data_IF_635064254881
#
_entry.id   IF_635064254881
#
_cell.length_a   1.000
_cell.length_b   1.000
_cell.length_c   1.000
_cell.angle_alpha   90.00
_cell.angle_beta   90.00
_cell.angle_gamma   90.00
#
_symmetry.space_group_name_H-M   'P 1'
#
loop_
_entity.id
_entity.type
_entity.pdbx_description
1 polymer ?
#
# COMPACT_ATOMS: atom_id res chain seq x y z
N UNK A 1 26.36 36.28 3.49
CA UNK A 1 26.29 36.23 2.35
C UNK A 1 27.51 36.04 1.50
N UNK A 2 27.71 35.18 0.94
CA UNK A 2 29.38 35.45 0.17
C UNK A 2 29.45 36.77 -0.12
N UNK A 3 30.34 37.22 -0.48
CA UNK A 3 30.53 38.54 -1.23
C UNK A 3 30.82 38.17 -2.97
N UNK A 4 29.85 38.43 -4.17
CA UNK A 4 30.43 37.99 -5.21
C UNK A 4 31.51 38.68 -5.31
N UNK A 5 32.40 38.16 -6.16
CA UNK A 5 33.72 38.78 -7.17
C UNK A 5 33.01 39.80 -7.80
N UNK A 6 34.01 41.48 -7.78
CA UNK A 6 33.72 42.15 -8.52
C UNK A 6 34.02 42.35 -10.27
N UNK A 7 34.75 41.25 -10.47
CA UNK A 7 34.85 41.12 -11.73
C UNK A 7 33.69 40.96 -12.97
N UNK A 8 34.03 41.43 -13.68
CA UNK A 8 32.51 40.84 -14.88
C UNK A 8 32.55 39.60 -15.57
N UNK A 9 33.73 39.28 -16.04
CA UNK A 9 33.97 37.98 -16.76
C UNK A 9 33.95 36.65 -16.08
N UNK A 10 34.49 36.70 -14.69
CA UNK A 10 34.28 35.47 -13.56
C UNK A 10 32.79 35.75 -13.21
N UNK A 11 32.01 36.65 -13.20
CA UNK A 11 30.69 36.53 -13.03
C UNK A 11 29.83 36.09 -13.99
N UNK A 12 30.04 36.59 -15.43
CA UNK A 12 29.62 35.52 -16.24
C UNK A 12 29.81 34.33 -16.46
N UNK A 13 30.93 33.73 -15.79
CA UNK A 13 31.24 32.91 -15.50
C UNK A 13 30.36 31.62 -14.64
N UNK A 14 30.16 32.63 -13.51
CA UNK A 14 29.41 31.36 -12.55
C UNK A 14 28.27 31.54 -13.05
N UNK A 15 27.33 32.88 -13.49
CA UNK A 15 26.49 32.49 -13.89
C UNK A 15 25.91 31.54 -15.12
N UNK A 16 26.89 31.40 -15.96
CA UNK A 16 27.07 30.31 -16.88
C UNK A 16 26.69 28.73 -15.97
N UNK A 17 27.78 28.67 -15.02
CA UNK A 17 27.65 27.59 -14.33
C UNK A 17 26.60 27.18 -13.52
N UNK A 18 25.91 28.15 -12.95
CA UNK A 18 24.60 27.90 -12.20
C UNK A 18 23.55 27.67 -12.92
N UNK A 19 23.60 28.50 -14.34
CA UNK A 19 22.90 28.36 -15.30
C UNK A 19 22.47 26.60 -15.93
N UNK A 20 23.37 26.11 -15.97
CA UNK A 20 24.01 24.72 -16.02
C UNK A 20 23.55 24.05 -15.50
N UNK A 21 24.11 24.03 -14.42
CA UNK A 21 23.56 23.43 -12.75
C UNK A 21 21.84 23.36 -12.65
N UNK A 22 21.67 24.54 -12.98
CA UNK A 22 19.83 24.50 -12.64
C UNK A 22 19.55 23.87 -13.79
N UNK A 23 19.65 23.96 -15.45
CA UNK A 23 19.21 22.67 -15.73
C UNK A 23 19.46 21.17 -16.00
N UNK A 24 20.35 21.05 -15.45
CA UNK A 24 20.89 19.66 -14.98
C UNK A 24 20.36 18.73 -13.53
N UNK A 25 19.71 19.65 -12.56
CA UNK A 25 18.71 19.89 -11.38
C UNK A 25 17.37 19.96 -11.66
N UNK A 26 16.88 20.34 -12.71
CA UNK A 26 15.78 20.52 -13.24
C UNK A 26 14.76 19.49 -13.05
N UNK A 27 15.00 17.96 -13.88
CA UNK A 27 14.33 17.05 -13.53
C UNK A 27 14.67 16.53 -12.10
N UNK A 28 15.34 16.53 -10.92
CA UNK A 28 14.88 16.68 -9.98
C UNK A 28 14.21 17.11 -9.52
N UNK A 29 13.79 18.44 -9.81
CA UNK A 29 12.97 19.45 -9.13
C UNK A 29 11.38 19.30 -9.61
N UNK A 30 11.51 18.40 -10.74
CA UNK A 30 10.23 18.05 -11.54
C UNK A 30 9.80 17.21 -10.54
N UNK A 31 10.80 15.82 -10.31
CA UNK A 31 10.16 14.51 -9.66
C UNK A 31 9.65 14.64 -8.27
N UNK A 32 10.83 15.99 -7.23
CA UNK A 32 9.94 15.97 -6.37
C UNK A 32 8.87 16.94 -6.03
N UNK A 33 8.41 17.86 -6.99
CA UNK A 33 7.05 18.26 -6.66
C UNK A 33 5.83 17.18 -7.57
N UNK A 34 6.08 16.60 -8.04
CA UNK A 34 5.56 15.11 -8.54
C UNK A 34 5.31 13.77 -7.24
N UNK A 35 6.13 14.04 -6.42
CA UNK A 35 6.12 13.44 -5.21
C UNK A 35 5.20 13.89 -4.39
N UNK A 36 5.76 15.45 -4.25
CA UNK A 36 4.95 15.95 -3.22
C UNK A 36 3.70 16.20 -3.32
N UNK A 37 2.91 16.24 -4.67
CA UNK A 37 1.68 16.32 -4.95
C UNK A 37 0.84 15.23 -4.71
N UNK A 38 1.60 13.83 -4.84
CA UNK A 38 0.79 12.36 -4.66
C UNK A 38 0.95 12.71 -3.07
N UNK A 39 1.99 12.58 -2.43
CA UNK A 39 2.08 12.55 -0.71
C UNK A 39 0.53 13.57 -0.62
N UNK A 40 0.35 14.93 -0.80
CA UNK A 40 0.04 15.65 -0.57
C UNK A 40 -2.09 14.62 -1.10
N UNK A 41 -1.97 14.52 -1.73
CA UNK A 41 -3.25 13.57 -2.45
C UNK A 41 -3.67 12.87 -0.88
N UNK A 42 -2.45 12.41 -1.19
CA UNK A 42 -2.78 10.63 0.07
C UNK A 42 -3.15 11.13 1.31
N UNK A 43 -2.76 12.24 1.44
CA UNK A 43 -3.19 12.62 2.87
C UNK A 43 -4.29 13.36 2.93
N UNK A 44 -4.87 14.52 1.89
CA UNK A 44 -6.30 14.48 1.64
C UNK A 44 -7.61 13.44 1.76
N UNK A 45 -7.18 12.40 0.88
CA UNK A 45 -7.92 11.07 1.01
C UNK A 45 -7.72 10.80 2.17
N UNK A 46 -6.91 10.26 3.20
CA UNK A 46 -6.78 9.76 4.71
C UNK A 46 -7.90 10.55 5.34
N UNK A 47 -7.52 11.96 5.42
CA UNK A 47 -8.41 12.89 6.73
C UNK A 47 -9.37 12.79 5.77
N UNK A 48 -10.29 13.10 4.66
CA UNK A 48 -11.75 12.57 4.07
C UNK A 48 -12.37 11.38 4.64
N UNK A 49 -11.49 10.27 4.29
CA UNK A 49 -12.14 9.36 4.85
C UNK A 49 -12.03 8.71 6.48
N UNK A 50 -11.84 9.67 7.00
CA UNK A 50 -11.76 9.71 8.52
C UNK A 50 -12.51 10.64 9.39
N UNK A 51 -13.14 11.52 8.24
CA UNK A 51 -14.35 12.73 8.66
C UNK A 51 -15.52 11.62 8.24
N UNK A 52 -15.75 10.82 7.14
CA UNK A 52 -16.55 10.19 6.45
C UNK A 52 -17.29 8.77 7.46
N UNK A 53 -15.78 8.22 7.92
CA UNK A 53 -16.66 7.19 8.90
C UNK A 53 -17.93 7.32 9.98
N UNK A 54 -18.86 7.00 9.28
CA UNK A 54 -20.21 7.08 10.95
C UNK A 54 -19.83 6.50 12.18
N UNK A 55 -19.83 6.76 13.09
CA UNK A 55 -19.68 6.80 14.43
C UNK A 55 -19.97 5.24 14.33
N UNK A 56 -19.16 3.69 14.78
CA UNK A 56 -19.74 2.94 14.66
C UNK A 56 -20.43 2.52 15.94
N UNK A 57 -21.75 2.41 15.82
CA UNK A 57 -22.32 2.31 17.05
C UNK A 57 -22.39 0.91 17.68
N UNK A 58 -21.78 0.82 18.57
CA UNK A 58 -21.22 -0.53 19.58
C UNK A 58 -22.55 -1.04 19.86
N UNK A 59 -22.82 -1.73 18.94
CA UNK A 59 -24.31 -2.23 19.39
C UNK A 59 -24.32 -3.12 20.38
N UNK A 60 -25.43 -3.17 21.31
CA UNK A 60 -25.27 -4.03 22.97
C UNK A 60 -25.24 -5.22 22.73
N UNK A 61 -24.89 -6.05 23.35
CA UNK A 61 -24.95 -7.85 23.66
C UNK A 61 -26.37 -7.50 24.54
N UNK A 62 -27.33 -8.64 23.79
CA UNK A 62 -28.04 -9.20 24.86
C UNK A 62 -27.51 -10.64 25.03
N UNK A 63 -27.70 -10.52 26.57
CA UNK A 63 -27.35 -11.93 26.89
C UNK A 63 -28.14 -13.37 26.30
N UNK A 64 -28.14 -14.66 26.33
CA UNK A 64 -27.89 -15.56 25.99
C UNK A 64 -29.89 -16.19 26.12
N UNK A 65 -30.37 -16.70 25.23
CA UNK A 65 -30.52 -18.47 25.85
C UNK A 65 -30.26 -19.61 24.60
N UNK A 66 -29.70 -20.48 25.25
CA UNK A 66 -29.48 -22.00 24.91
C UNK A 66 -30.26 -22.49 23.57
N UNK A 67 -29.69 -23.59 23.32
CA UNK A 67 -29.91 -24.38 21.69
C UNK A 67 -30.51 -23.73 20.80
N UNK A 68 -29.46 -24.09 19.77
CA UNK A 68 -29.55 -25.01 18.34
C UNK A 68 -28.97 -25.27 17.77
N UNK A 69 -28.19 -26.49 17.26
CA UNK A 69 -27.44 -27.02 16.35
C UNK A 69 -27.96 -26.13 15.08
N UNK A 70 -26.46 -25.69 14.24
CA UNK A 70 -26.63 -25.29 12.72
C UNK A 70 -24.82 -24.42 12.54
N UNK A 71 -24.72 -25.23 11.80
CA UNK A 71 -23.27 -24.88 11.38
C UNK A 71 -23.31 -23.22 10.79
N UNK A 72 -23.38 -22.22 11.43
CA UNK A 72 -23.32 -20.96 10.81
C UNK A 72 -21.97 -20.74 10.09
N UNK A 73 -21.63 -21.64 8.85
CA UNK A 73 -20.17 -21.15 8.29
C UNK A 73 -20.89 -19.30 7.77
N UNK A 74 -19.79 -18.88 9.18
CA UNK A 74 -19.86 -17.53 8.74
C UNK A 74 -19.94 -16.91 6.88
N UNK A 75 -20.30 -15.50 6.75
CA UNK A 75 -20.48 -15.44 5.35
C UNK A 75 -18.81 -15.85 4.47
N UNK A 76 -19.38 -16.50 3.15
CA UNK A 76 -18.07 -17.16 2.83
C UNK A 76 -16.94 -16.24 2.35
N UNK A 77 -15.90 -16.37 3.16
CA UNK A 77 -14.92 -15.35 2.49
C UNK A 77 -14.67 -15.39 1.20
N UNK A 78 -14.62 -13.80 0.58
CA UNK A 78 -14.36 -13.82 -0.79
C UNK A 78 -13.69 -14.58 -1.85
N UNK A 79 -13.15 -15.74 -1.33
CA UNK A 79 -12.34 -16.33 -1.72
C UNK A 79 -10.87 -16.60 -1.26
N UNK A 80 -10.25 -15.62 -0.84
CA UNK A 80 -8.90 -15.25 -0.78
C UNK A 80 -8.63 -14.81 0.65
N UNK A 81 -7.47 -15.07 1.69
CA UNK A 81 -6.96 -14.82 2.90
C UNK A 81 -5.35 -14.08 2.40
N UNK A 82 -4.95 -13.89 3.47
CA UNK A 82 -3.52 -12.89 3.62
C UNK A 82 -3.06 -13.11 4.40
N UNK A 83 -2.12 -14.24 4.94
CA UNK A 83 -1.50 -14.34 6.15
C UNK A 83 -0.10 -13.07 5.90
N UNK A 84 0.26 -12.59 7.13
CA UNK A 84 0.79 -11.54 7.63
C UNK A 84 2.25 -12.21 8.24
N UNK A 85 3.60 -11.99 7.49
CA UNK A 85 4.30 -12.67 8.32
C UNK A 85 5.10 -11.73 9.47
N UNK A 86 5.22 -12.33 10.45
CA UNK A 86 5.47 -11.23 11.24
C UNK A 86 6.95 -11.26 11.38
N UNK A 87 7.78 -10.15 11.28
CA UNK A 87 8.84 -9.69 11.37
C UNK A 87 9.58 -8.86 12.86
N UNK A 88 10.80 -9.41 12.91
CA UNK A 88 11.18 -8.01 14.12
C UNK A 88 11.31 -7.12 13.56
N UNK A 89 12.11 -6.71 12.28
CA UNK A 89 12.09 -5.42 11.79
C UNK A 89 11.50 -5.19 10.01
N UNK A 90 10.95 -4.40 9.57
CA UNK A 90 10.94 -4.46 8.23
C UNK A 90 9.36 -4.42 7.89
N UNK A 91 9.03 -4.24 6.47
CA UNK A 91 8.01 -4.29 6.07
C UNK A 91 7.74 -6.45 5.83
N UNK A 92 6.51 -6.47 6.39
CA UNK A 92 6.04 -7.69 6.32
C UNK A 92 5.81 -8.33 5.22
N UNK A 93 6.45 -9.23 4.38
CA UNK A 93 6.33 -9.56 3.34
C UNK A 93 4.57 -10.53 3.49
N UNK A 94 3.56 -10.60 2.70
CA UNK A 94 2.41 -10.88 2.87
C UNK A 94 1.95 -12.15 2.14
N UNK A 95 1.69 -13.45 2.43
CA UNK A 95 1.40 -14.44 1.70
C UNK A 95 -0.19 -14.81 1.21
N UNK A 96 -0.83 -14.40 0.11
CA UNK A 96 -1.92 -14.46 -0.11
C UNK A 96 -1.99 -16.25 -0.37
N UNK A 97 -3.31 -16.57 0.04
CA UNK A 97 -4.41 -17.82 0.14
C UNK A 97 -5.18 -17.92 -0.83
N UNK A 98 -5.82 -19.11 -0.67
CA UNK A 98 -7.59 -19.06 -0.85
C UNK A 98 -8.31 -19.34 0.18
N UNK A 99 -9.29 -18.98 0.60
CA UNK A 99 -10.05 -18.95 2.09
C UNK A 99 -9.72 -20.29 2.53
N UNK A 100 -10.39 -21.28 2.08
CA UNK A 100 -9.23 -23.25 2.19
C UNK A 100 -8.24 -23.63 2.26
N UNK A 101 -7.32 -22.83 2.29
CA UNK A 101 -5.76 -23.10 2.79
C UNK A 101 -5.20 -23.95 3.97
N UNK A 102 -5.53 -25.36 3.97
CA UNK A 102 -4.95 -25.66 5.36
C UNK A 102 -3.17 -25.43 5.35
N UNK A 103 -2.71 -25.04 4.67
CA UNK A 103 -1.37 -24.20 4.70
C UNK A 103 -1.30 -22.74 5.63
N UNK A 104 -2.35 -22.09 5.57
CA UNK A 104 -2.97 -20.79 6.02
C UNK A 104 -2.44 -20.46 7.64
N UNK A 105 -1.44 -19.55 7.72
CA UNK A 105 -1.54 -19.36 9.49
C UNK A 105 -2.52 -18.56 9.38
N UNK A 106 -2.40 -17.58 10.69
CA UNK A 106 -3.12 -15.91 11.15
C UNK A 106 -3.89 -15.58 10.09
N UNK A 107 -4.74 -15.43 9.31
CA UNK A 107 -4.97 -15.03 7.72
C UNK A 107 -6.32 -14.03 7.85
N UNK A 108 -6.37 -13.00 7.07
CA UNK A 108 -7.21 -11.83 7.09
C UNK A 108 -7.92 -12.19 6.43
N UNK A 109 -9.34 -12.26 6.12
CA UNK A 109 -10.17 -12.54 4.27
C UNK A 109 -10.05 -11.06 3.58
N UNK A 110 -9.49 -11.51 2.48
CA UNK A 110 -9.92 -10.17 1.46
C UNK A 110 -10.26 -10.87 0.29
N UNK A 111 -10.75 -8.85 -0.20
CA UNK A 111 -11.24 -9.90 -1.37
C UNK A 111 -11.02 -10.03 -2.65
N UNK A 112 -11.24 -10.50 -4.14
CA UNK A 112 -10.44 -11.08 -4.90
C UNK A 112 -9.54 -9.95 -5.65
N UNK A 113 -10.02 -8.47 -5.41
CA UNK A 113 -9.63 -7.23 -5.95
C UNK A 113 -8.58 -6.75 -5.48
N UNK A 114 -8.22 -6.53 -3.72
CA UNK A 114 -7.27 -6.64 -2.81
C UNK A 114 -6.72 -7.79 -3.35
N UNK A 115 -6.84 -9.29 -3.09
CA UNK A 115 -5.65 -9.89 -3.55
C UNK A 115 -5.13 -9.67 -4.46
N UNK A 116 -5.51 -9.22 -5.90
CA UNK A 116 -5.21 -9.14 -6.80
C UNK A 116 -3.78 -7.73 -6.85
N UNK A 117 -4.37 -6.77 -6.14
CA UNK A 117 -3.84 -5.39 -6.15
C UNK A 117 -2.82 -5.90 -5.17
N UNK A 118 -2.74 -6.79 -4.32
CA UNK A 118 -1.54 -6.87 -3.32
C UNK A 118 -0.72 -7.77 -3.90
N UNK A 119 -0.97 -8.76 -5.04
CA UNK A 119 -0.28 -9.51 -5.94
C UNK A 119 0.85 -8.72 -6.79
N UNK A 120 0.25 -7.65 -6.76
CA UNK A 120 1.18 -6.32 -7.88
C UNK A 120 2.39 -6.18 -7.10
N UNK A 121 2.18 -5.98 -5.48
CA UNK A 121 3.68 -5.53 -4.79
C UNK A 121 4.99 -6.63 -4.73
N UNK A 122 5.70 -6.15 -5.30
CA UNK A 122 6.83 -6.87 -4.70
C UNK A 122 7.05 -7.85 -3.63
N UNK A 123 6.51 -7.35 -2.63
CA UNK A 123 6.76 -7.63 -1.27
C UNK A 123 5.66 -8.88 -1.06
N UNK A 124 4.43 -9.15 -1.81
CA UNK A 124 3.67 -10.19 -1.40
C UNK A 124 3.61 -10.91 -2.21
N UNK A 125 3.28 -12.32 -2.00
CA UNK A 125 3.85 -13.80 -2.44
C UNK A 125 2.49 -14.68 -2.72
N UNK A 126 2.58 -15.45 -3.85
CA UNK A 126 0.94 -16.23 -3.96
C UNK A 126 1.89 -17.25 -3.47
N UNK A 127 0.71 -17.95 -2.58
CA UNK A 127 0.52 -19.35 -2.02
C UNK A 127 0.96 -20.37 -3.00
N UNK A 128 2.10 -20.97 -3.02
CA UNK A 128 2.58 -22.01 -4.31
C UNK A 128 1.47 -23.22 -3.98
N UNK A 129 0.62 -23.39 -2.62
CA UNK A 129 0.22 -24.59 -2.38
C UNK A 129 -1.40 -24.63 -2.92
N UNK A 130 -1.94 -23.04 -3.31
CA UNK A 130 -3.69 -23.28 -3.48
C UNK A 130 -3.56 -22.32 -4.29
N UNK A 131 -1.82 -21.50 -5.01
CA UNK A 131 -2.37 -20.97 -6.63
C UNK A 131 -3.36 -19.91 -6.45
N UNK A 132 -3.13 -18.88 -5.72
CA UNK A 132 -4.53 -18.14 -5.63
C UNK A 132 -4.34 -17.15 -7.30
N UNK A 133 -2.90 -17.14 -7.70
CA UNK A 133 -2.46 -16.32 -8.42
C UNK A 133 -3.25 -16.72 -10.14
N UNK A 134 -3.16 -18.01 -10.14
CA UNK A 134 -4.14 -18.62 -11.48
C UNK A 134 -5.66 -18.94 -11.26
N UNK A 135 -6.19 -18.45 -10.25
CA UNK A 135 -7.57 -18.73 -9.96
C UNK A 135 -7.88 -16.80 -10.29
N UNK A 136 -6.93 -15.79 -10.02
CA UNK A 136 -7.29 -14.69 -10.49
C UNK A 136 -7.24 -13.86 -11.31
N UNK A 137 -6.21 -15.00 -12.45
CA UNK A 137 -5.73 -15.24 -13.67
C UNK A 137 -4.82 -13.61 -14.10
N UNK A 138 -3.73 -14.21 -12.71
CA UNK A 138 -2.40 -13.36 -13.41
C UNK A 138 -0.95 -13.81 -13.35
N UNK A 139 -1.34 -15.17 -13.30
CA UNK A 139 -0.31 -16.16 -14.11
C UNK A 139 0.07 -15.45 -15.58
N UNK A 140 1.30 -14.60 -15.66
CA UNK A 140 1.13 -14.32 -17.13
C UNK A 140 2.73 -15.27 -17.10
N UNK A 141 1.93 -16.17 -18.44
CA UNK A 141 3.27 -17.10 -18.71
C UNK A 141 4.69 -16.27 -19.24
#
# INVERSE_FOLDING_TARGET
MSALPPDVPRLRAILRHLEQQIAENETVGVYLRLQREAVAEALAHTEGQAAQQPPSVRGQRPAAPTGFTSNARGPKGTGFAVERQRRAIGPEPARIHIDDCGNAGPAHPVTAQDARAALLDPMVEACPFCRPDAELGIDVD
#
